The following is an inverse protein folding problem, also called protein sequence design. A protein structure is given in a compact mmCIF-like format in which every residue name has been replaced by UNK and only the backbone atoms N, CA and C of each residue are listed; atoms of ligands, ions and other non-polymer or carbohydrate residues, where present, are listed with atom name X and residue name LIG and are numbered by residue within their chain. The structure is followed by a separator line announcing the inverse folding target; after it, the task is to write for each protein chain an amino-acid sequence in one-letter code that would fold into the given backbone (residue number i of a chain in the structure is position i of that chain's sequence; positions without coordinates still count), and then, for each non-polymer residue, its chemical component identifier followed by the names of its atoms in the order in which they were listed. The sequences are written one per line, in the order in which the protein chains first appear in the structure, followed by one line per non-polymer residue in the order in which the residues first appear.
data_IF_102271417487
#
_entry.id   IF_102271417487
#
_cell.length_a   1.000
_cell.length_b   1.000
_cell.length_c   1.000
_cell.angle_alpha   90.00
_cell.angle_beta   90.00
_cell.angle_gamma   90.00
#
_symmetry.space_group_name_H-M   'P 1'
#
loop_
_entity.id
_entity.type
_entity.pdbx_description
1 polymer ?
#
# COMPACT_ATOMS: atom_id res chain seq x y z
N UNK A 1 0.18 -14.31 -12.48
CA UNK A 1 0.17 -12.57 -11.51
C UNK A 1 1.49 -11.82 -11.86
N UNK A 2 1.33 -10.90 -12.25
CA UNK A 2 2.86 -10.43 -12.68
C UNK A 2 3.30 -9.76 -10.99
N UNK A 3 4.42 -9.84 -10.71
CA UNK A 3 5.56 -9.18 -9.56
C UNK A 3 4.49 -8.12 -9.18
N UNK A 4 4.11 -6.60 -10.34
CA UNK A 4 3.80 -5.61 -9.90
C UNK A 4 1.79 -6.09 -8.97
N UNK A 5 1.06 -6.75 -9.60
CA UNK A 5 0.38 -7.18 -8.82
C UNK A 5 0.62 -7.90 -7.48
N UNK A 6 1.39 -8.53 -7.76
CA UNK A 6 1.46 -9.36 -5.81
C UNK A 6 2.44 -7.89 -5.32
N UNK A 7 3.13 -6.66 -5.71
CA UNK A 7 3.11 -5.54 -4.72
C UNK A 7 2.12 -5.10 -4.02
N UNK A 8 1.14 -4.93 -5.27
CA UNK A 8 0.43 -3.87 -4.63
C UNK A 8 -0.54 -4.92 -3.79
N UNK A 9 -0.89 -6.30 -3.80
CA UNK A 9 -1.41 -7.11 -2.78
C UNK A 9 -0.48 -6.73 -1.56
N UNK A 10 0.70 -7.41 -1.56
CA UNK A 10 1.42 -6.92 -0.32
C UNK A 10 1.10 -5.23 -0.03
N UNK A 11 1.15 -4.51 -0.37
CA UNK A 11 0.95 -2.68 -0.05
C UNK A 11 -0.48 -2.71 0.37
N UNK A 12 -1.47 -3.53 0.28
CA UNK A 12 -2.76 -3.44 0.53
C UNK A 12 -2.50 -3.95 1.85
N UNK A 13 -1.99 -4.94 2.16
CA UNK A 13 -1.49 -6.17 3.49
C UNK A 13 -1.39 -5.27 4.44
N UNK A 14 0.14 -4.77 4.14
CA UNK A 14 0.74 -3.65 4.86
C UNK A 14 -0.24 -2.52 5.78
N UNK A 15 -0.80 -1.70 4.80
CA UNK A 15 -1.61 -0.76 4.73
C UNK A 15 -2.81 -1.27 6.01
N UNK A 16 -3.38 -2.67 5.79
CA UNK A 16 -4.01 -2.99 6.95
C UNK A 16 -3.34 -3.04 7.45
N UNK A 17 -2.37 -3.58 8.12
CA UNK A 17 -1.47 -3.93 9.56
C UNK A 17 -1.19 -2.15 10.26
N UNK A 18 -0.94 -1.35 9.37
CA UNK A 18 -0.95 -0.07 9.93
C UNK A 18 -1.96 0.56 10.24
N UNK A 19 -3.12 0.18 9.76
CA UNK A 19 -4.28 0.79 10.37
C UNK A 19 -4.42 -0.26 11.76
N UNK A 20 -3.94 -1.20 11.92
CA UNK A 20 -4.14 -2.13 13.05
C UNK A 20 -4.17 -1.41 14.60
N UNK A 21 -2.36 -1.46 13.65
CA UNK A 21 -1.04 -1.07 14.89
C UNK A 21 -2.02 0.59 15.38
N UNK A 22 -2.81 1.34 14.36
CA UNK A 22 -3.13 2.77 14.74
C UNK A 22 -4.55 2.17 15.74
N UNK A 23 -5.32 1.36 15.06
CA UNK A 23 -6.27 1.03 16.43
C UNK A 23 -5.94 0.65 17.54
N UNK A 24 -4.98 -0.46 17.63
CA UNK A 24 -4.59 -0.89 18.96
C UNK A 24 -4.30 0.58 19.63
N UNK A 25 -3.22 1.31 19.23
CA UNK A 25 -2.89 2.63 19.81
C UNK A 25 -3.85 2.74 20.55
N UNK A 26 -5.01 3.38 19.93
CA UNK A 26 -6.42 3.88 20.26
C UNK A 26 -7.16 3.16 21.18
N UNK A 27 -6.94 2.10 21.32
CA UNK A 27 -7.71 1.21 22.06
C UNK A 27 -6.91 0.92 23.67
N UNK A 28 -5.99 1.12 23.19
CA UNK A 28 -4.45 0.20 24.61
C UNK A 28 -5.10 1.61 25.54
N UNK A 29 -5.04 1.06 26.89
CA UNK A 29 -4.94 2.17 28.05
C UNK A 29 -3.49 2.22 28.52
N UNK A 30 -2.12 0.89 28.34
CA UNK A 30 -1.00 1.05 28.61
C UNK A 30 -0.08 2.06 27.82
N UNK A 31 0.12 2.81 28.67
CA UNK A 31 0.98 4.33 27.78
C UNK A 31 1.93 3.37 27.33
N UNK A 32 2.58 2.64 27.41
CA UNK A 32 3.97 2.31 26.63
C UNK A 32 3.58 1.48 25.44
N UNK A 33 2.49 0.66 25.88
CA UNK A 33 1.66 -0.04 24.82
C UNK A 33 1.18 0.92 23.47
N UNK A 34 0.96 1.48 24.10
CA UNK A 34 0.37 2.99 22.95
C UNK A 34 1.50 3.70 22.04
N UNK A 35 2.27 4.12 22.88
CA UNK A 35 3.62 4.49 22.11
C UNK A 35 3.99 3.38 21.29
N UNK A 36 4.57 2.05 21.32
CA UNK A 36 4.74 1.21 20.64
C UNK A 36 3.96 1.05 19.70
N UNK A 37 2.68 0.47 19.98
CA UNK A 37 1.92 0.76 18.19
C UNK A 37 1.69 1.99 17.92
N UNK A 38 1.91 3.24 17.83
CA UNK A 38 2.14 4.03 17.28
C UNK A 38 3.36 4.42 16.62
N UNK A 39 4.61 3.92 17.33
CA UNK A 39 5.49 3.57 16.17
C UNK A 39 5.59 2.77 15.21
N UNK A 40 5.17 1.59 15.59
CA UNK A 40 4.75 0.35 14.65
C UNK A 40 3.98 1.34 13.49
N UNK A 41 2.86 1.82 13.60
CA UNK A 41 1.86 2.20 12.50
C UNK A 41 2.87 3.20 11.60
N UNK A 42 3.68 4.31 12.14
CA UNK A 42 4.70 5.06 11.68
C UNK A 42 5.49 4.37 10.85
N UNK A 43 6.16 3.07 11.14
CA UNK A 43 7.40 2.40 10.39
C UNK A 43 6.52 1.95 9.36
N UNK A 44 5.57 1.30 9.28
CA UNK A 44 4.46 0.70 8.35
C UNK A 44 4.47 1.18 7.43
N UNK A 45 4.12 2.54 7.92
CA UNK A 45 3.56 3.81 6.82
C UNK A 45 4.40 4.20 6.21
N UNK A 46 5.67 4.15 6.72
CA UNK A 46 7.48 4.51 5.80
C UNK A 46 7.20 3.36 5.13
N UNK A 47 7.19 1.78 5.35
CA UNK A 47 7.40 0.81 4.42
C UNK A 47 6.11 0.80 2.90
N UNK A 48 5.32 0.71 3.49
CA UNK A 48 4.29 1.60 2.54
C UNK A 48 4.27 2.54 1.88
N UNK A 49 4.95 3.73 2.13
CA UNK A 49 5.61 4.40 0.87
C UNK A 49 6.12 4.18 0.29
N UNK A 50 7.64 3.16 0.21
CA UNK A 50 8.72 3.01 -0.11
C UNK A 50 7.99 1.93 -1.51
N UNK A 51 7.14 1.08 -0.89
CA UNK A 51 6.12 0.00 -1.64
C UNK A 51 5.94 0.98 -2.71
N UNK A 52 4.27 1.65 -2.18
CA UNK A 52 3.97 2.52 -3.45
C UNK A 52 5.07 2.95 -4.58
N UNK A 53 6.51 3.69 -3.66
CA UNK A 53 7.16 4.08 -4.71
C UNK A 53 7.44 2.83 -5.98
N UNK A 54 8.23 2.06 -5.62
CA UNK A 54 7.89 0.85 -6.21
C UNK A 54 7.07 0.78 -7.43
N UNK A 55 5.74 0.15 -6.88
CA UNK A 55 4.91 0.13 -7.74
C UNK A 55 4.81 0.91 -8.88
N UNK A 56 5.16 2.33 -8.65
CA UNK A 56 4.92 3.46 -9.68
C UNK A 56 5.85 3.40 -10.53
N UNK A 57 6.99 2.88 -10.16
CA UNK A 57 8.37 2.86 -11.06
C UNK A 57 8.36 1.86 -11.64
N UNK A 58 7.79 0.26 -11.33
CA UNK A 58 7.20 -0.81 -12.71
C UNK A 58 6.22 -0.59 -13.41
N UNK A 59 5.32 0.19 -12.71
CA UNK A 59 4.50 0.84 -13.75
C UNK A 59 4.79 1.47 -14.77
N UNK A 60 5.56 2.50 -14.67
CA UNK A 60 6.28 3.32 -15.56
C UNK A 60 6.97 2.85 -16.17
N UNK A 61 7.83 1.88 -15.81
CA UNK A 61 8.61 1.08 -16.25
C UNK A 61 8.30 -0.39 -17.17
N UNK A 62 6.87 -0.87 -17.05
CA UNK A 62 6.67 -1.66 -17.81
C UNK A 62 5.14 -1.07 -18.44
N UNK A 63 5.03 -0.21 -19.53
CA UNK A 63 3.94 0.33 -19.89
C UNK A 63 2.84 -0.30 -20.81
N UNK A 64 3.69 -1.75 -21.33
CA UNK A 64 2.91 -2.10 -22.29
C UNK A 64 1.80 -3.44 -21.15
N UNK A 65 2.05 -3.88 -20.16
CA UNK A 65 1.57 -4.13 -19.30
C UNK A 65 0.52 -3.28 -18.72
N UNK A 66 0.62 -1.98 -18.38
CA UNK A 66 -0.38 -0.91 -18.18
C UNK A 66 -1.00 -0.96 -18.94
N UNK A 67 -0.71 -0.56 -20.16
CA UNK A 67 -1.73 -0.97 -21.44
C UNK A 67 -2.83 -2.09 -21.36
N UNK A 68 -2.57 -3.43 -21.59
CA UNK A 68 -3.05 -4.16 -21.41
C UNK A 68 -3.88 -4.18 -20.27
N UNK A 69 -4.01 -3.61 -19.20
CA UNK A 69 -4.54 -3.78 -17.91
C UNK A 69 -5.94 -2.65 -18.09
N UNK A 70 -5.59 -1.61 -18.88
CA UNK A 70 -6.49 -0.42 -18.58
C UNK A 70 -7.07 -0.88 -19.89
N UNK A 71 -6.84 -1.34 -21.00
CA UNK A 71 -7.94 -1.82 -22.05
C UNK A 71 -8.88 -3.03 -21.59
N UNK A 72 -8.38 -3.85 -20.47
CA UNK A 72 -9.54 -4.83 -20.13
C UNK A 72 -10.28 -4.01 -18.84
N UNK A 73 -9.82 -3.13 -18.68
CA UNK A 73 -10.64 -2.55 -17.24
C UNK A 73 -11.75 -1.43 -17.71
N UNK A 74 -11.37 -0.29 -18.70
CA UNK A 74 -11.41 0.91 -19.06
C UNK A 74 -13.04 0.12 -18.94
N UNK A 75 -11.63 1.15 -18.27
CA UNK A 75 -11.22 1.59 -17.73
C UNK A 75 -11.12 2.57 -16.26
N UNK A 76 -10.69 2.29 -16.12
CA UNK A 76 -10.58 2.44 -14.96
C UNK A 76 -9.88 3.74 -14.45
N UNK A 77 -9.39 4.13 -14.65
CA UNK A 77 -8.38 4.73 -14.03
C UNK A 77 -8.40 5.23 -13.77
N UNK A 78 -8.19 5.35 -14.57
CA UNK A 78 -7.75 5.90 -13.60
C UNK A 78 -7.83 6.04 -13.04
N UNK A 79 -8.09 6.22 -13.32
CA UNK A 79 -7.04 5.55 -12.86
C UNK A 79 -7.23 6.28 -11.91
N UNK A 80 -6.84 6.38 -11.99
CA UNK A 80 -6.46 6.03 -11.52
C UNK A 80 -6.11 6.56 -11.29
N UNK A 81 -6.05 6.03 -11.32
CA UNK A 81 -5.28 6.61 -11.47
C UNK A 81 -5.27 6.62 -11.29
N UNK A 82 -5.60 6.76 -10.92
CA UNK A 82 -5.08 6.30 -10.64
C UNK A 82 -5.04 6.41 -11.21
N UNK A 83 -5.21 6.83 -11.27
CA UNK A 83 -4.66 6.55 -10.67
C UNK A 83 -4.59 6.91 -10.35
#
# INVERSE_FOLDING_TARGET
MTIGEKMHQTLASLENAASSMKSFALDTQDKNAKQMFSQYSQQLDSICQGIQNRCNYIEKEEPQYKVFQQNQQQNQQQSQQQQ
#
